data_IF_006684514478
#
_entry.id   IF_006684514478
#
_cell.length_a   1.000
_cell.length_b   1.000
_cell.length_c   1.000
_cell.angle_alpha   90.00
_cell.angle_beta   90.00
_cell.angle_gamma   90.00
#
_symmetry.space_group_name_H-M   'P 1'
#
loop_
_entity.id
_entity.type
_entity.pdbx_description
1 polymer ?
#
# COMPACT_ATOMS: atom_id res chain seq x y z
N UNK A 1 -11.45 1.65 3.03
CA UNK A 1 -10.17 1.85 2.09
C UNK A 1 -9.09 0.79 2.32
N UNK A 2 -8.61 0.70 1.40
CA UNK A 2 -7.42 -0.48 1.75
C UNK A 2 -5.98 0.46 1.25
N UNK A 3 -5.04 0.05 1.96
CA UNK A 3 -3.14 0.61 2.00
C UNK A 3 -2.44 -1.22 1.55
N UNK A 4 -1.90 -0.95 0.22
CA UNK A 4 -1.48 -2.19 -0.14
C UNK A 4 0.03 -1.94 -0.33
N UNK A 5 1.08 -2.91 -0.37
CA UNK A 5 2.68 -3.02 -0.63
C UNK A 5 3.25 -3.81 -0.78
N UNK A 6 3.53 -3.95 -1.55
CA UNK A 6 4.46 -5.50 -1.85
C UNK A 6 5.26 -6.63 -0.63
N UNK A 7 5.94 -5.40 0.27
CA UNK A 7 6.47 -5.61 1.60
C UNK A 7 5.72 -5.86 2.98
N UNK A 8 5.90 -6.74 3.60
CA UNK A 8 5.64 -7.57 4.94
C UNK A 8 6.04 -6.27 6.02
N UNK A 9 6.96 -6.13 5.69
CA UNK A 9 7.76 -4.61 6.48
C UNK A 9 7.46 -3.28 6.57
N UNK A 10 6.73 -3.57 5.56
CA UNK A 10 6.39 -1.76 5.06
C UNK A 10 5.09 -1.81 5.46
N UNK A 11 4.03 -2.99 5.51
CA UNK A 11 3.08 -3.48 6.59
C UNK A 11 2.73 -3.05 7.90
N UNK A 12 3.59 -3.69 8.49
CA UNK A 12 4.02 -3.68 10.28
C UNK A 12 4.69 -2.21 10.21
N UNK A 13 5.39 -1.47 9.64
CA UNK A 13 5.44 0.01 9.73
C UNK A 13 4.39 0.53 9.75
N UNK A 14 3.75 0.54 8.41
CA UNK A 14 2.61 1.74 8.46
C UNK A 14 1.44 1.02 9.57
N UNK A 15 0.95 -0.31 10.02
CA UNK A 15 0.54 -0.34 11.17
C UNK A 15 1.24 0.51 12.37
N UNK A 16 1.75 0.42 12.49
CA UNK A 16 2.56 0.81 13.48
C UNK A 16 2.10 2.21 13.75
N UNK A 17 3.18 2.94 12.66
CA UNK A 17 3.02 4.52 12.84
C UNK A 17 1.77 4.85 12.96
N UNK A 18 0.43 4.14 12.07
CA UNK A 18 -0.68 4.40 12.37
C UNK A 18 -1.12 4.38 13.36
N UNK A 19 -0.83 3.67 14.41
CA UNK A 19 -1.82 3.63 15.58
C UNK A 19 -1.30 4.40 16.63
N UNK A 20 0.55 4.73 16.43
CA UNK A 20 0.93 5.92 17.53
C UNK A 20 0.45 7.32 16.97
N UNK A 21 0.11 7.81 15.57
CA UNK A 21 -0.78 9.06 15.38
C UNK A 21 -2.13 8.76 16.17
N UNK A 22 -3.00 7.10 15.69
CA UNK A 22 -4.32 7.40 16.64
C UNK A 22 -3.94 8.08 17.71
N UNK A 23 -3.34 7.45 19.00
CA UNK A 23 -3.26 7.83 20.27
C UNK A 23 -3.40 9.22 21.02
N UNK A 24 -2.91 10.11 19.14
CA UNK A 24 -2.56 11.74 19.21
C UNK A 24 -4.37 12.13 19.30
N UNK A 25 -5.87 11.58 18.41
CA UNK A 25 -6.60 11.82 18.72
C UNK A 25 -7.93 11.04 18.38
N UNK A 26 -9.19 10.74 19.27
CA UNK A 26 -9.92 9.76 19.24
C UNK A 26 -10.56 9.78 17.96
N UNK A 27 -11.14 10.78 17.59
CA UNK A 27 -11.69 10.46 15.98
C UNK A 27 -11.00 10.17 14.64
N UNK A 28 -9.32 10.66 14.51
CA UNK A 28 -8.56 9.68 13.71
C UNK A 28 -8.57 7.66 14.37
N UNK A 29 -8.68 7.51 16.00
CA UNK A 29 -8.31 6.28 16.03
C UNK A 29 -9.34 5.40 15.29
N UNK A 30 -10.86 5.83 15.14
CA UNK A 30 -12.27 5.34 14.54
C UNK A 30 -12.10 4.72 12.99
N UNK A 31 -11.22 5.93 12.40
CA UNK A 31 -11.02 5.81 10.90
C UNK A 31 -9.83 4.72 10.33
N UNK A 32 -8.71 5.10 11.26
CA UNK A 32 -7.78 3.79 11.27
C UNK A 32 -8.02 2.50 11.23
N UNK A 33 -8.67 2.62 12.61
CA UNK A 33 -9.35 1.10 12.70
C UNK A 33 -10.27 0.45 11.38
N UNK A 34 -10.83 1.03 10.62
CA UNK A 34 -11.46 0.81 9.15
C UNK A 34 -10.34 0.90 8.35
N UNK A 35 -9.02 1.26 8.07
CA UNK A 35 -9.04 1.11 7.09
C UNK A 35 -7.91 -0.46 7.32
N UNK A 36 -7.75 -1.32 6.19
CA UNK A 36 -7.48 -2.20 6.24
C UNK A 36 -6.17 -2.36 5.23
N UNK A 37 -4.74 -2.73 6.13
CA UNK A 37 -3.21 -2.78 5.13
C UNK A 37 -2.69 -4.45 5.29
N UNK A 38 -2.42 -4.65 3.96
CA UNK A 38 -1.35 -5.80 3.61
C UNK A 38 -1.13 -5.88 2.12
N UNK A 39 -0.36 -6.68 2.21
CA UNK A 39 0.46 -7.07 1.05
C UNK A 39 -0.58 -7.14 0.49
N UNK A 40 -0.31 -7.19 -1.57
CA UNK A 40 -0.58 -7.18 -2.73
C UNK A 40 -1.18 -8.85 -2.75
N UNK A 41 -0.55 -9.98 -2.27
CA UNK A 41 -0.56 -11.20 -2.07
C UNK A 41 -1.95 -11.89 -0.93
N UNK A 42 -1.90 -10.80 0.22
CA UNK A 42 -2.94 -11.34 1.10
C UNK A 42 -3.99 -10.75 0.48
N UNK A 43 -4.41 -9.33 -0.07
CA UNK A 43 -5.59 -9.17 -0.61
C UNK A 43 -5.90 -10.27 -2.31
N UNK A 44 -5.57 -11.04 -2.46
CA UNK A 44 -6.33 -11.92 -3.92
C UNK A 44 -7.69 -12.09 -3.56
N UNK A 45 -8.50 -11.92 -4.37
CA UNK A 45 -9.86 -12.06 -4.42
C UNK A 45 -10.74 -11.09 -3.28
N UNK A 46 -10.40 -10.29 -2.80
CA UNK A 46 -10.83 -8.93 -2.52
C UNK A 46 -10.76 -7.55 -2.83
N UNK A 47 -12.23 -7.13 -3.18
CA UNK A 47 -12.47 -5.77 -3.63
C UNK A 47 -12.05 -4.84 -2.83
N UNK A 48 -11.82 -3.30 -3.01
CA UNK A 48 -11.90 -2.06 -2.50
C UNK A 48 -12.42 -1.09 -3.03
N UNK A 49 -13.70 -0.42 -2.70
CA UNK A 49 -13.53 1.18 -3.02
C UNK A 49 -12.07 2.13 -3.64
N UNK A 50 -11.94 2.28 -2.36
CA UNK A 50 -10.28 2.90 -2.73
C UNK A 50 -9.00 2.17 -2.39
N UNK A 51 -8.13 1.97 -3.31
CA UNK A 51 -6.82 1.46 -2.96
C UNK A 51 -5.78 2.63 -2.93
N UNK A 52 -5.17 2.37 -1.89
CA UNK A 52 -3.79 3.25 -2.10
C UNK A 52 -2.44 2.30 -1.93
N UNK A 53 -1.87 2.51 -3.06
CA UNK A 53 -0.56 1.28 -3.08
C UNK A 53 0.94 2.30 -2.78
N UNK A 54 1.18 1.33 -2.07
CA UNK A 54 2.92 2.09 -2.31
C UNK A 54 4.17 0.71 -2.28
N UNK A 55 4.57 1.62 -3.33
CA UNK A 55 6.04 0.72 -4.17
C UNK A 55 7.14 0.05 -3.22
N UNK A 56 7.29 1.37 -2.40
CA UNK A 56 8.68 1.49 -1.28
C UNK A 56 9.85 1.50 -1.57
N UNK A 57 9.97 0.83 -3.17
CA UNK A 57 11.18 1.12 -3.78
C UNK A 57 11.68 2.34 -3.71
N UNK A 58 12.93 2.70 -3.19
CA UNK A 58 13.45 4.00 -3.62
C UNK A 58 15.02 3.77 -3.32
N UNK A 59 15.98 3.31 -4.72
CA UNK A 59 16.97 3.31 -4.79
C UNK A 59 17.61 3.66 -5.99
N UNK A 60 19.39 3.96 -6.35
CA UNK A 60 19.68 4.72 -7.01
C UNK A 60 20.07 3.51 -8.47
N UNK A 61 20.07 2.29 -7.93
CA UNK A 61 20.36 1.08 -8.96
C UNK A 61 19.03 0.83 -9.85
N UNK A 62 17.88 1.50 -9.67
CA UNK A 62 16.59 1.37 -10.41
C UNK A 62 16.23 0.01 -10.15
N UNK A 63 16.43 -1.11 -8.82
CA UNK A 63 16.33 -2.32 -8.63
C UNK A 63 14.30 -2.10 -8.04
N UNK A 64 13.52 -2.63 -8.95
CA UNK A 64 12.35 -2.86 -8.77
C UNK A 64 11.79 -4.13 -7.59
N UNK A 65 12.39 -4.94 -7.65
CA UNK A 65 12.12 -6.31 -6.93
C UNK A 65 10.69 -6.62 -6.90
N UNK A 66 10.24 -6.97 -5.96
CA UNK A 66 8.28 -7.36 -6.23
C UNK A 66 7.74 -6.45 -7.09
N UNK A 67 8.37 -5.16 -7.29
CA UNK A 67 7.31 -4.28 -7.98
C UNK A 67 7.56 -4.32 -9.39
N UNK A 68 8.92 -5.11 -10.34
CA UNK A 68 9.28 -5.78 -11.43
C UNK A 68 7.97 -6.54 -11.90
N UNK A 69 7.29 -7.44 -10.59
CA UNK A 69 5.64 -8.57 -11.79
C UNK A 69 4.60 -7.70 -11.44
N UNK A 70 4.45 -7.47 -13.32
CA UNK A 70 3.49 -6.97 -13.43
C UNK A 70 2.18 -7.46 -12.85
N UNK A 71 1.88 -9.03 -13.17
CA UNK A 71 1.09 -9.20 -12.64
C UNK A 71 0.52 -9.28 -11.15
N UNK A 72 1.39 -8.80 -10.64
CA UNK A 72 1.49 -8.63 -8.92
C UNK A 72 1.03 -6.88 -8.85
N UNK A 73 1.35 -5.93 -10.14
CA UNK A 73 1.02 -4.59 -10.00
C UNK A 73 -0.76 -4.69 -10.45
N UNK A 74 -0.75 -5.25 -11.42
CA UNK A 74 -2.41 -5.62 -12.29
C UNK A 74 -3.35 -5.82 -10.97
N UNK A 75 -3.00 -7.22 -10.22
CA UNK A 75 -4.03 -7.47 -9.39
C UNK A 75 -4.18 -6.21 -7.89
N UNK A 76 -2.63 -5.53 -7.71
CA UNK A 76 -3.40 -4.34 -6.96
C UNK A 76 -3.91 -3.11 -7.53
N UNK A 77 -3.41 -2.97 -8.54
CA UNK A 77 -4.52 -2.15 -9.32
C UNK A 77 -5.43 -1.93 -9.88
N UNK A 78 -6.47 -3.41 -9.95
CA UNK A 78 -7.61 -3.82 -10.81
C UNK A 78 -8.62 -3.97 -9.12
N UNK A 79 -7.98 -3.99 -7.93
CA UNK A 79 -8.91 -3.89 -7.09
C UNK A 79 -9.54 -2.64 -6.91
N UNK A 80 -9.17 -1.80 -7.44
CA UNK A 80 -9.62 -0.73 -6.58
C UNK A 80 -11.23 -0.31 -7.86
N UNK A 81 -12.22 -0.07 -7.12
CA UNK A 81 -13.23 0.12 -7.45
C UNK A 81 -13.52 1.26 -8.20
N UNK A 82 -13.27 2.79 -7.25
CA UNK A 82 -13.66 3.94 -7.55
C UNK A 82 -12.60 4.58 -7.36
N UNK A 83 -11.35 4.59 -7.04
CA UNK A 83 -10.08 4.88 -6.79
C UNK A 83 -8.52 4.81 -6.60
N UNK A 84 -7.71 4.86 -7.43
CA UNK A 84 -6.59 4.49 -6.80
C UNK A 84 -5.70 5.77 -6.75
N UNK A 85 -4.41 5.62 -5.51
CA UNK A 85 -3.62 6.29 -5.27
C UNK A 85 -2.15 5.23 -5.10
N UNK A 86 -1.23 6.17 -5.87
CA UNK A 86 -0.15 5.31 -5.94
C UNK A 86 0.61 6.23 -5.47
N UNK A 87 1.37 5.84 -4.68
CA UNK A 87 2.83 6.52 -3.92
C UNK A 87 4.37 5.98 -4.05
N UNK A 88 5.21 6.16 -4.61
CA UNK A 88 6.22 5.74 -4.65
C UNK A 88 7.62 6.76 -5.87
N UNK A 89 8.52 6.18 -6.11
CA UNK A 89 9.90 7.25 -6.68
C UNK A 89 9.48 6.94 -8.08
N UNK A 90 9.25 8.00 -9.07
CA UNK A 90 9.06 7.98 -10.06
C UNK A 90 10.08 7.70 -10.72
N UNK A 91 11.96 7.83 -10.32
CA UNK A 91 12.89 7.56 -11.04
C UNK A 91 13.06 5.85 -10.97
N UNK A 92 12.47 5.62 -9.46
CA UNK A 92 12.89 4.68 -10.02
C UNK A 92 11.99 3.28 -10.34
N UNK A 93 10.25 4.17 -10.58
CA UNK A 93 9.37 3.41 -11.60
C UNK A 93 9.51 4.08 -12.73
N UNK A 94 10.06 4.58 -13.35
CA UNK A 94 10.49 4.80 -14.90
C UNK A 94 11.66 3.81 -15.64
N UNK A 95 12.23 2.92 -15.04
CA UNK A 95 13.31 2.07 -15.43
C UNK A 95 13.25 0.48 -15.80
#
# INVERSE_FOLDING_TARGET
ICILTPYSKQVQLLRSTLQQEAFSTNNIMKLINNIRIGTIDSFQGQECDIVLFSSVRSNTINELGFVRDPRRLCVALTRARKGLVVVGDSSCLNS
#
